data_IF_090080764101
#
_entry.id   IF_090080764101
#
_cell.length_a   1.000
_cell.length_b   1.000
_cell.length_c   1.000
_cell.angle_alpha   90.00
_cell.angle_beta   90.00
_cell.angle_gamma   90.00
#
_symmetry.space_group_name_H-M   'P 1'
#
loop_
_entity.id
_entity.type
_entity.pdbx_description
1 polymer ?
#
# COMPACT_ATOMS: atom_id res chain seq x y z
N UNK A 1 13.24 17.92 7.53
CA UNK A 1 12.49 16.41 7.29
C UNK A 1 13.68 15.86 7.28
N UNK A 2 14.95 15.61 6.54
CA UNK A 2 16.09 14.86 6.50
C UNK A 2 17.01 14.89 7.77
N UNK A 3 17.12 14.28 8.69
CA UNK A 3 18.08 14.80 9.16
C UNK A 3 19.72 13.96 9.62
N UNK A 4 19.60 12.43 9.29
CA UNK A 4 20.46 11.47 8.93
C UNK A 4 20.80 11.07 7.74
N UNK A 5 20.11 11.30 6.71
CA UNK A 5 20.56 10.66 5.03
C UNK A 5 20.11 9.07 5.48
N UNK A 6 19.31 8.46 6.83
CA UNK A 6 19.63 6.69 6.51
C UNK A 6 18.23 6.88 5.35
N UNK A 7 18.48 5.85 4.97
CA UNK A 7 17.02 5.40 3.70
C UNK A 7 16.73 3.89 4.59
N UNK A 8 15.68 3.63 4.20
CA UNK A 8 14.85 2.29 5.08
C UNK A 8 13.84 1.72 3.60
N UNK A 9 14.35 1.03 3.88
CA UNK A 9 13.20 0.35 2.05
C UNK A 9 12.20 -0.36 3.10
N UNK A 10 10.35 0.01 2.59
CA UNK A 10 9.73 -0.10 3.04
C UNK A 10 8.76 -1.41 2.64
N UNK A 11 8.78 -1.33 1.25
CA UNK A 11 8.59 -1.79 0.27
C UNK A 11 8.63 -3.58 0.38
N UNK A 12 7.76 -4.11 -0.34
CA UNK A 12 7.89 -5.75 -0.19
C UNK A 12 7.99 -6.21 -1.39
N UNK A 13 8.62 -7.59 -2.12
CA UNK A 13 8.83 -7.88 -3.24
C UNK A 13 7.77 -8.16 -3.74
N UNK A 14 7.64 -8.09 -5.38
CA UNK A 14 6.98 -7.84 -5.89
C UNK A 14 7.23 -9.82 -6.61
N UNK A 15 6.42 -11.26 -6.57
CA UNK A 15 6.72 -12.09 -6.90
C UNK A 15 5.50 -12.96 -6.94
N UNK A 16 5.46 -13.44 -8.05
CA UNK A 16 4.27 -14.51 -8.53
C UNK A 16 3.40 -15.45 -6.63
N UNK A 17 5.00 -15.55 -6.03
CA UNK A 17 4.15 -16.49 -5.05
C UNK A 17 3.39 -15.32 -3.55
N UNK A 18 3.70 -13.95 -3.90
CA UNK A 18 3.06 -13.06 -2.91
C UNK A 18 1.71 -13.26 -2.16
N UNK A 19 1.66 -13.17 -1.53
CA UNK A 19 -0.34 -13.21 -1.27
C UNK A 19 -1.35 -12.25 -2.14
N UNK A 20 -2.18 -12.61 -2.74
CA UNK A 20 -3.07 -11.74 -3.72
C UNK A 20 -4.89 -11.78 -3.81
N UNK A 21 -4.82 -10.90 -3.37
CA UNK A 21 -6.68 -10.78 -2.77
C UNK A 21 -7.73 -11.17 -4.17
N UNK A 22 -8.37 -12.22 -3.74
CA UNK A 22 -9.26 -13.03 -4.38
C UNK A 22 -8.80 -13.75 -6.21
N UNK A 23 -9.60 -12.84 -7.12
CA UNK A 23 -8.97 -13.11 -8.66
C UNK A 23 -8.13 -12.30 -8.98
N UNK A 24 -6.97 -11.87 -8.31
CA UNK A 24 -5.81 -10.79 -8.77
C UNK A 24 -4.72 -11.89 -9.05
N UNK A 25 -3.97 -11.00 -10.05
CA UNK A 25 -3.44 -11.94 -10.86
C UNK A 25 -1.85 -10.64 -10.70
N UNK A 26 -0.57 -11.32 -10.66
CA UNK A 26 0.55 -10.96 -10.94
C UNK A 26 1.31 -11.80 -11.74
N UNK A 27 1.70 -11.56 -12.45
CA UNK A 27 2.85 -12.39 -13.76
C UNK A 27 3.89 -11.39 -14.10
N UNK A 28 5.61 -12.14 -14.17
CA UNK A 28 6.24 -11.60 -14.74
C UNK A 28 7.39 -12.53 -15.85
N UNK A 29 7.41 -11.78 -16.85
CA UNK A 29 8.43 -12.63 -17.71
C UNK A 29 9.28 -12.08 -17.97
N UNK A 30 10.74 -12.31 -18.46
CA UNK A 30 11.82 -11.70 -19.32
C UNK A 30 11.58 -12.39 -20.40
N UNK A 31 12.19 -11.21 -21.22
CA UNK A 31 12.08 -11.24 -22.65
C UNK A 31 13.68 -10.71 -23.26
N UNK A 32 14.32 -11.75 -23.80
CA UNK A 32 15.51 -11.05 -24.43
C UNK A 32 15.37 -10.27 -25.80
N UNK A 33 15.75 -9.34 -25.70
CA UNK A 33 15.26 -8.02 -26.69
C UNK A 33 16.71 -8.14 -27.67
N UNK A 34 17.54 -8.33 -27.32
CA UNK A 34 18.87 -8.04 -28.62
C UNK A 34 19.55 -9.55 -28.42
N UNK A 35 19.25 -10.16 -29.70
CA UNK A 35 20.23 -11.24 -30.22
C UNK A 35 21.88 -10.50 -30.13
N UNK A 36 22.82 -11.20 -30.00
CA UNK A 36 24.13 -11.03 -30.15
C UNK A 36 24.53 -10.54 -31.56
N UNK A 37 24.29 -9.82 -31.98
CA UNK A 37 24.58 -8.76 -33.62
C UNK A 37 25.69 -7.71 -33.28
N UNK A 38 26.69 -7.89 -34.02
CA UNK A 38 27.52 -6.44 -34.31
C UNK A 38 28.87 -6.66 -33.21
N UNK A 39 29.46 -6.28 -33.46
CA UNK A 39 31.55 -6.45 -33.03
C UNK A 39 31.61 -6.45 -31.47
N UNK A 40 30.58 -5.75 -30.94
CA UNK A 40 30.49 -5.34 -29.56
C UNK A 40 29.76 -6.85 -28.60
N UNK A 41 28.93 -7.56 -29.57
CA UNK A 41 28.32 -8.09 -29.38
C UNK A 41 26.93 -8.48 -27.71
N UNK A 42 26.78 -6.93 -27.88
CA UNK A 42 25.72 -6.59 -27.05
C UNK A 42 24.49 -7.45 -26.68
N UNK A 43 24.00 -7.69 -26.14
CA UNK A 43 22.45 -8.23 -25.39
C UNK A 43 22.07 -7.63 -24.21
N UNK A 44 20.22 -7.56 -24.56
CA UNK A 44 19.62 -7.00 -23.56
C UNK A 44 18.16 -7.68 -23.18
N UNK A 45 18.17 -7.50 -22.16
CA UNK A 45 16.79 -8.03 -21.08
C UNK A 45 15.92 -7.18 -21.08
N UNK A 46 14.52 -7.76 -20.96
CA UNK A 46 13.39 -6.71 -20.70
C UNK A 46 12.46 -7.31 -19.51
N UNK A 47 11.66 -7.50 -18.76
CA UNK A 47 10.73 -7.92 -18.05
C UNK A 47 9.22 -7.10 -18.49
N UNK A 48 8.70 -8.43 -18.50
CA UNK A 48 6.62 -8.03 -18.90
C UNK A 48 6.10 -8.34 -17.88
N UNK A 49 5.29 -6.87 -17.63
CA UNK A 49 4.17 -7.30 -16.08
C UNK A 49 3.01 -7.22 -16.40
N UNK A 50 2.21 -8.37 -16.33
CA UNK A 50 1.06 -7.72 -15.85
C UNK A 50 0.52 -8.10 -14.64
N UNK A 51 -0.42 -7.22 -14.70
CA UNK A 51 -0.76 -6.93 -12.94
C UNK A 51 -2.00 -6.24 -12.93
N UNK A 52 -3.01 -6.58 -11.70
CA UNK A 52 -3.80 -5.68 -11.35
C UNK A 52 -3.13 -5.17 -9.92
N UNK A 53 -2.96 -3.68 -10.18
CA UNK A 53 -2.17 -2.87 -9.33
C UNK A 53 -3.08 -2.58 -7.72
N UNK A 54 -4.25 -2.76 -7.79
CA UNK A 54 -5.06 -2.52 -6.85
C UNK A 54 -4.92 -3.95 -6.18
N UNK A 55 -4.44 -3.44 -4.51
CA UNK A 55 -4.85 -4.69 -3.37
C UNK A 55 -3.35 -5.90 -3.90
N UNK A 56 -2.55 -5.26 -4.16
CA UNK A 56 -1.16 -5.89 -4.75
C UNK A 56 0.22 -5.69 -4.13
N UNK A 57 0.36 -4.82 -3.86
CA UNK A 57 1.08 -3.67 -3.68
C UNK A 57 1.03 -2.73 -2.65
N UNK A 58 1.76 -2.31 -2.12
CA UNK A 58 1.72 -0.71 -1.35
C UNK A 58 1.80 0.41 -2.48
N UNK A 59 0.34 0.97 -2.73
CA UNK A 59 -0.14 1.96 -2.97
C UNK A 59 -0.81 3.05 -2.55
N UNK A 60 -0.99 3.88 -3.46
CA UNK A 60 -1.89 5.30 -2.94
C UNK A 60 -3.47 5.12 -3.20
N UNK A 61 -4.38 4.85 -2.74
CA UNK A 61 -6.06 4.49 -3.35
C UNK A 61 -6.15 6.07 -3.90
N UNK A 62 -6.30 6.44 -4.77
CA UNK A 62 -7.18 7.74 -5.54
C UNK A 62 -8.49 8.09 -5.30
N UNK A 63 -9.48 9.31 -5.20
CA UNK A 63 -10.32 9.76 -5.07
C UNK A 63 -11.71 9.07 -5.68
N UNK A 64 -10.90 7.79 -6.86
CA UNK A 64 -12.29 7.22 -7.97
C UNK A 64 -12.16 5.88 -7.36
N UNK A 65 -11.43 5.43 -6.26
CA UNK A 65 -11.07 4.21 -5.72
C UNK A 65 -12.40 3.35 -5.53
N UNK A 66 -12.74 4.35 -4.12
CA UNK A 66 -14.12 3.75 -3.83
C UNK A 66 -15.33 4.90 -3.92
N UNK A 67 -16.65 4.24 -4.22
CA UNK A 67 -17.37 4.39 -4.22
C UNK A 67 -18.29 4.44 -2.88
N UNK A 68 -19.56 5.12 -2.55
CA UNK A 68 -20.78 4.77 -1.59
C UNK A 68 -22.19 5.03 -2.81
N UNK A 69 -22.27 3.71 -3.20
CA UNK A 69 -23.78 4.21 -4.17
C UNK A 69 -22.67 4.18 -5.39
N UNK A 70 -23.44 4.64 -6.25
CA UNK A 70 -22.88 5.45 -7.31
C UNK A 70 -22.36 6.69 -7.32
N UNK A 71 -21.73 7.26 -5.85
CA UNK A 71 -20.95 8.48 -5.73
C UNK A 71 -19.59 8.73 -5.73
N UNK A 72 -18.55 9.48 -6.10
CA UNK A 72 -17.55 9.03 -5.43
C UNK A 72 -17.07 10.37 -4.81
N UNK A 73 -15.72 10.59 -4.75
CA UNK A 73 -15.07 11.85 -3.86
C UNK A 73 -15.77 13.37 -4.83
N UNK A 74 -16.88 14.45 -3.53
CA UNK A 74 -16.90 15.56 -4.47
C UNK A 74 -18.45 15.66 -5.15
N UNK A 75 -19.40 14.43 -4.85
CA UNK A 75 -20.08 14.35 -5.46
C UNK A 75 -20.21 13.64 -7.07
N UNK A 76 -18.95 13.35 -7.49
CA UNK A 76 -19.12 12.81 -8.99
C UNK A 76 -19.72 11.66 -9.04
N UNK A 77 -20.28 11.26 -10.42
CA UNK A 77 -20.91 10.05 -10.57
C UNK A 77 -20.31 9.01 -11.35
N UNK A 78 -20.22 8.03 -10.98
CA UNK A 78 -19.19 6.86 -11.92
C UNK A 78 -19.09 6.80 -12.80
N UNK A 79 -20.71 6.53 -13.47
CA UNK A 79 -20.88 6.84 -14.95
C UNK A 79 -20.54 7.94 -15.75
N UNK A 80 -20.52 9.25 -15.21
CA UNK A 80 -20.00 10.49 -15.89
C UNK A 80 -18.77 10.51 -15.93
N UNK A 81 -18.23 9.87 -15.13
CA UNK A 81 -16.53 9.64 -15.42
C UNK A 81 -15.44 8.40 -15.61
N UNK A 82 -16.01 7.26 -15.19
CA UNK A 82 -15.82 5.96 -15.93
C UNK A 82 -15.32 5.87 -16.88
N UNK A 83 -14.48 5.60 -18.02
CA UNK A 83 -13.63 5.07 -18.70
C UNK A 83 -13.45 3.73 -19.21
N UNK A 84 -13.46 3.35 -20.58
CA UNK A 84 -12.76 2.00 -20.42
C UNK A 84 -11.25 2.14 -20.19
N UNK A 85 -10.78 3.32 -20.99
CA UNK A 85 -9.21 3.68 -20.48
C UNK A 85 -8.61 4.67 -19.11
N UNK A 86 -10.24 4.38 -18.57
CA UNK A 86 -9.53 4.99 -16.90
C UNK A 86 -10.03 6.36 -17.11
N UNK A 87 -10.43 6.89 -15.93
CA UNK A 87 -11.19 8.10 -14.87
C UNK A 87 -11.10 9.63 -15.46
N UNK A 88 -11.61 10.03 -16.26
CA UNK A 88 -11.76 11.75 -16.47
C UNK A 88 -11.78 12.82 -15.37
N UNK A 89 -11.83 12.26 -14.46
CA UNK A 89 -11.65 12.92 -13.22
C UNK A 89 -11.16 12.20 -12.16
N UNK A 90 -10.93 12.99 -11.18
CA UNK A 90 -10.38 12.22 -9.95
C UNK A 90 -9.15 11.33 -9.71
N UNK A 91 -8.20 11.56 -11.52
CA UNK A 91 -7.13 10.36 -11.49
C UNK A 91 -5.86 11.03 -10.71
N UNK A 92 -5.42 10.16 -9.84
CA UNK A 92 -4.02 10.08 -8.85
C UNK A 92 -3.10 10.47 -9.88
N UNK A 93 -2.64 10.69 -10.69
CA UNK A 93 -1.74 11.35 -11.41
C UNK A 93 -1.91 13.09 -11.06
N UNK A 94 -2.80 13.29 -11.08
CA UNK A 94 -3.33 15.01 -10.49
C UNK A 94 -2.72 15.04 -8.96
N UNK A 95 -2.15 14.02 -8.10
CA UNK A 95 -1.99 14.36 -6.55
C UNK A 95 -0.21 14.69 -6.58
N UNK A 96 0.23 14.74 -7.86
CA UNK A 96 2.27 14.50 -7.91
C UNK A 96 2.84 13.68 -6.24
N UNK A 97 3.39 14.60 -6.32
CA UNK A 97 4.69 13.86 -5.27
C UNK A 97 4.65 14.34 -4.04
N UNK A 98 4.28 12.80 -3.14
CA UNK A 98 3.88 13.51 -1.46
C UNK A 98 5.27 13.00 -1.09
N UNK A 99 6.08 14.38 -0.24
CA UNK A 99 7.31 14.73 0.87
C UNK A 99 6.43 14.84 1.65
N UNK A 100 6.54 14.31 3.01
CA UNK A 100 6.08 14.51 3.99
C UNK A 100 6.57 13.54 5.02
N UNK A 101 6.92 14.27 6.41
CA UNK A 101 7.05 13.13 7.48
C UNK A 101 6.15 11.72 7.69
N UNK A 102 6.69 10.96 7.97
CA UNK A 102 6.22 9.87 8.59
C UNK A 102 5.90 9.84 9.93
N UNK A 103 4.85 9.30 10.77
CA UNK A 103 5.20 8.51 11.78
C UNK A 103 4.38 7.78 12.24
N UNK A 104 4.93 6.77 12.80
CA UNK A 104 4.92 4.84 13.18
C UNK A 104 4.04 4.82 14.20
N UNK A 105 3.13 4.12 14.49
CA UNK A 105 2.15 4.51 15.39
C UNK A 105 2.29 2.82 15.94
N UNK A 106 2.89 2.39 16.56
CA UNK A 106 3.37 1.10 16.70
C UNK A 106 2.20 0.53 18.27
N UNK A 107 0.92 0.31 17.31
CA UNK A 107 -0.29 -0.56 18.47
C UNK A 107 0.31 -1.59 18.47
N UNK A 108 1.27 -2.68 18.10
CA UNK A 108 1.39 -3.67 18.54
C UNK A 108 2.38 -4.06 19.66
N UNK A 109 3.18 -3.18 20.03
CA UNK A 109 4.03 -2.87 20.61
C UNK A 109 3.55 -2.29 21.72
N UNK A 110 2.58 -1.47 21.70
CA UNK A 110 1.52 -0.75 23.10
C UNK A 110 0.59 -1.94 23.33
N UNK A 111 0.07 -3.02 22.87
CA UNK A 111 -0.70 -4.05 23.37
C UNK A 111 0.33 -5.22 24.03
N UNK A 112 1.76 -5.03 23.22
CA UNK A 112 2.55 -6.20 24.39
C UNK A 112 3.39 -7.60 23.31
N UNK A 113 2.23 -7.27 22.22
CA UNK A 113 2.49 -8.27 21.11
C UNK A 113 3.05 -8.19 19.70
N UNK A 114 3.69 -9.28 18.96
CA UNK A 114 4.06 -8.87 17.84
C UNK A 114 2.97 -8.96 16.52
N UNK A 115 1.89 -9.33 16.98
CA UNK A 115 1.02 -8.89 15.90
C UNK A 115 -0.74 -9.38 16.50
N UNK A 116 -0.77 -7.78 16.64
CA UNK A 116 -2.79 -7.70 16.66
C UNK A 116 -3.25 -8.98 16.03
N UNK A 117 -4.24 -9.58 17.06
CA UNK A 117 -5.21 -10.22 16.22
C UNK A 117 -6.28 -10.14 14.76
N UNK A 118 -6.89 -10.97 14.59
CA UNK A 118 -7.20 -11.70 13.26
C UNK A 118 -8.29 -9.89 12.46
N UNK A 119 -9.03 -9.66 13.92
CA UNK A 119 -10.06 -8.44 13.74
C UNK A 119 -9.92 -7.81 14.68
N UNK A 120 -8.71 -7.00 14.72
CA UNK A 120 -8.56 -6.18 15.95
C UNK A 120 -8.90 -5.21 15.34
N UNK A 121 -9.87 -4.45 16.10
CA UNK A 121 -10.19 -3.12 15.77
C UNK A 121 -9.05 -1.60 16.43
N UNK A 122 -8.22 -0.81 15.97
CA UNK A 122 -7.34 -0.02 16.40
C UNK A 122 -8.28 1.43 16.52
N UNK A 123 -8.39 1.60 18.18
CA UNK A 123 -9.12 2.45 18.49
C UNK A 123 -8.76 3.94 18.53
N UNK A 124 -9.28 5.15 18.65
CA UNK A 124 -8.59 6.29 19.24
C UNK A 124 -7.84 5.92 20.36
N UNK A 125 -8.20 5.52 21.52
CA UNK A 125 -7.37 5.26 22.79
C UNK A 125 -6.19 4.74 22.46
N UNK A 126 -6.32 3.74 21.72
CA UNK A 126 -5.22 3.17 21.00
C UNK A 126 -4.23 3.75 20.63
N UNK A 127 -4.63 4.78 19.47
CA UNK A 127 -3.90 5.70 18.80
C UNK A 127 -3.00 6.36 19.95
N UNK A 128 -3.90 7.23 20.52
CA UNK A 128 -3.36 8.06 21.15
C UNK A 128 -2.23 7.85 22.41
N UNK A 129 -2.57 6.22 23.28
CA UNK A 129 -1.78 5.70 24.17
C UNK A 129 -0.30 5.29 23.40
N UNK A 130 -0.27 5.03 21.85
CA UNK A 130 0.65 4.59 21.56
C UNK A 130 1.95 5.66 21.15
N UNK A 131 1.07 6.76 20.65
CA UNK A 131 1.78 7.97 20.68
C UNK A 131 2.29 8.52 22.15
N UNK A 132 1.30 8.65 23.08
CA UNK A 132 1.71 9.41 24.68
C UNK A 132 3.32 8.15 25.17
N UNK A 133 2.99 7.03 24.75
CA UNK A 133 3.82 5.89 25.14
C UNK A 133 4.99 6.17 23.99
N UNK A 134 5.55 6.47 23.27
CA UNK A 134 6.58 6.16 21.89
C UNK A 134 6.61 8.15 22.28
N UNK A 135 6.44 9.31 23.05
CA UNK A 135 6.27 10.25 22.99
C UNK A 135 6.49 11.04 21.85
N UNK A 136 5.68 10.64 21.40
CA UNK A 136 5.34 11.39 19.33
C UNK A 136 4.01 12.40 19.43
N UNK A 137 4.02 13.57 19.09
CA UNK A 137 3.21 14.03 18.46
C UNK A 137 2.98 14.32 17.16
N UNK A 138 1.64 14.40 16.60
CA UNK A 138 1.24 15.04 15.42
C UNK A 138 1.49 16.18 14.95
N UNK A 139 1.46 16.58 13.69
CA UNK A 139 1.55 17.71 12.96
C UNK A 139 0.44 17.89 11.60
N UNK A 140 -0.18 18.61 11.15
CA UNK A 140 -0.72 19.03 10.08
C UNK A 140 0.52 18.61 8.76
N UNK A 141 -0.17 17.94 7.80
CA UNK A 141 0.75 17.16 6.71
C UNK A 141 1.54 15.99 7.46
N UNK A 142 1.34 15.36 8.53
CA UNK A 142 2.13 14.00 8.74
C UNK A 142 1.39 13.09 7.54
N UNK A 143 2.23 11.84 7.30
CA UNK A 143 1.76 10.88 7.35
C UNK A 143 1.65 9.89 8.58
N UNK A 144 0.56 9.30 8.99
CA UNK A 144 0.69 8.02 10.00
C UNK A 144 0.33 6.94 9.57
N UNK A 145 1.28 6.25 9.92
CA UNK A 145 2.09 4.68 9.40
C UNK A 145 1.44 3.86 11.03
N UNK A 146 0.80 3.01 10.92
CA UNK A 146 0.24 2.22 11.93
C UNK A 146 0.21 0.63 11.75
N UNK A 147 1.90 0.63 12.65
CA UNK A 147 1.64 -0.97 12.84
C UNK A 147 1.27 -1.76 13.36
N UNK A 148 0.48 -2.66 12.72
CA UNK A 148 -0.13 -3.71 13.52
C UNK A 148 0.37 -5.28 13.39
N UNK A 149 1.94 -5.59 13.05
CA UNK A 149 2.67 -6.88 12.84
C UNK A 149 1.95 -7.65 11.67
N UNK A 150 0.96 -7.06 11.45
CA UNK A 150 0.16 -8.22 10.53
C UNK A 150 1.24 -8.45 9.50
N UNK A 151 1.79 -7.79 8.60
CA UNK A 151 3.26 -8.22 7.84
C UNK A 151 3.69 -9.29 8.31
N UNK A 152 3.55 -9.63 9.27
CA UNK A 152 4.56 -11.27 9.45
C UNK A 152 3.90 -12.15 9.36
N UNK A 153 2.87 -11.98 8.40
CA UNK A 153 1.97 -13.48 7.80
C UNK A 153 2.53 -13.65 6.33
N UNK A 154 3.10 -12.71 5.82
CA UNK A 154 3.49 -12.36 4.57
C UNK A 154 4.40 -13.43 4.03
N UNK A 155 4.32 -14.29 3.30
CA UNK A 155 5.03 -15.23 2.87
C UNK A 155 5.44 -16.41 3.95
N UNK A 156 4.51 -16.56 4.66
CA UNK A 156 4.67 -17.24 6.22
C UNK A 156 3.17 -18.10 5.83
N UNK A 157 1.90 -17.13 5.86
CA UNK A 157 0.62 -18.15 6.04
C UNK A 157 -0.13 -17.31 5.29
N UNK A 158 0.25 -17.11 4.28
CA UNK A 158 -0.35 -16.22 2.95
C UNK A 158 -2.30 -16.95 3.16
N UNK A 159 -2.50 -17.50 3.44
CA UNK A 159 -3.89 -17.69 3.59
C UNK A 159 -4.42 -16.55 4.72
N UNK A 160 -3.96 -16.83 6.06
CA UNK A 160 -4.58 -16.02 6.90
C UNK A 160 -4.42 -14.62 6.29
N UNK A 161 -3.33 -14.12 6.03
CA UNK A 161 -2.63 -13.05 5.42
C UNK A 161 -4.00 -12.00 4.86
N UNK A 162 -4.67 -12.90 4.04
CA UNK A 162 -5.43 -12.07 3.06
C UNK A 162 -7.16 -12.48 3.41
N UNK A 163 -7.32 -13.48 4.24
CA UNK A 163 -8.87 -13.90 4.99
C UNK A 163 -9.35 -12.83 5.75
N UNK A 164 -8.22 -12.03 6.83
CA UNK A 164 -8.91 -10.54 7.57
C UNK A 164 -7.52 -10.20 7.83
N UNK A 165 -7.65 -8.85 8.56
CA UNK A 165 -6.27 -8.22 9.40
C UNK A 165 -6.93 -7.23 10.13
N UNK A 166 -6.04 -6.77 11.34
CA UNK A 166 -6.56 -5.52 11.96
C UNK A 166 -6.60 -3.97 11.42
N UNK A 167 -7.46 -3.56 11.62
CA UNK A 167 -7.61 -2.36 11.11
C UNK A 167 -8.28 -1.18 12.27
N UNK A 168 -8.21 -0.11 11.45
CA UNK A 168 -8.70 1.26 12.34
C UNK A 168 -10.14 1.01 12.18
N UNK A 169 -10.99 1.94 13.58
CA UNK A 169 -12.21 2.00 13.41
C UNK A 169 -12.43 3.23 12.64
N UNK A 170 -13.61 3.29 12.60
CA UNK A 170 -14.26 4.42 11.84
C UNK A 170 -14.17 6.06 12.69
N UNK A 171 -13.96 6.06 13.55
CA UNK A 171 -13.55 7.01 14.81
C UNK A 171 -12.14 7.31 14.75
N UNK A 172 -11.35 6.44 14.25
CA UNK A 172 -10.05 6.97 14.65
C UNK A 172 -9.21 7.21 12.74
N UNK A 173 -10.15 6.86 11.88
CA UNK A 173 -10.39 7.53 10.51
C UNK A 173 -10.26 9.09 10.88
#
# INVERSE_FOLDING_TARGET
LIRTGQVFELGRRLEASMPLQATRTFEMHTKHTTPYQGSNRRGSNEEIVLAEIGQVIARFDGFAHQTFGDSLYNCFKLDDIATRDGFTKLGIENVGALVTRGVLIDVAALKGVQMLPDTYEVTVADLQAALKRQQLTLAPGDAIIIHTGWGLLWGKDNGRYMKTNPGISTAAA
#
